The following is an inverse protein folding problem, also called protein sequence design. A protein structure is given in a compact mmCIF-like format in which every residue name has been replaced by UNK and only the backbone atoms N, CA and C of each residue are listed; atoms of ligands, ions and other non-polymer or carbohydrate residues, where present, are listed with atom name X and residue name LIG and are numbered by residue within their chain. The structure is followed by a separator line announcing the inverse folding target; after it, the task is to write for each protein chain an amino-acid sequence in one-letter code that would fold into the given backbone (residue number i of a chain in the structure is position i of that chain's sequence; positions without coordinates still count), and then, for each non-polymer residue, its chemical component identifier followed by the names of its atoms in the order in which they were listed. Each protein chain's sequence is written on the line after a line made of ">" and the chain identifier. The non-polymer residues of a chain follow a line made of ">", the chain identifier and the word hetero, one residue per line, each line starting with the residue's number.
data_IF_245800458991
#
_entry.id   IF_245800458991
#
_cell.length_a   1.000
_cell.length_b   1.000
_cell.length_c   1.000
_cell.angle_alpha   90.00
_cell.angle_beta   90.00
_cell.angle_gamma   90.00
#
_symmetry.space_group_name_H-M   'P 1'
#
loop_
_entity.id
_entity.type
_entity.pdbx_description
1 polymer ?
#
# COMPACT_ATOMS: atom_id res chain seq x y z
N UNK A 1 1.32 -24.19 14.45
CA UNK A 1 2.62 -24.06 14.22
C UNK A 1 2.27 -22.86 13.51
N UNK A 2 2.59 -21.74 14.47
CA UNK A 2 2.94 -20.03 14.20
C UNK A 2 3.86 -20.08 12.74
N UNK A 3 3.04 -20.07 12.13
CA UNK A 3 4.03 -19.43 10.61
C UNK A 3 3.78 -18.10 10.88
N UNK A 4 5.16 -17.28 11.83
CA UNK A 4 5.30 -15.48 11.46
C UNK A 4 5.63 -15.40 10.25
N UNK A 5 5.03 -14.17 10.08
CA UNK A 5 5.37 -13.83 8.88
C UNK A 5 6.85 -13.11 8.71
N UNK A 6 7.87 -13.49 7.64
CA UNK A 6 8.45 -12.32 7.95
C UNK A 6 8.13 -11.37 6.61
N UNK A 7 7.91 -10.48 7.55
CA UNK A 7 6.72 -8.57 7.28
C UNK A 7 8.01 -8.25 6.20
N UNK A 8 9.27 -8.65 6.26
CA UNK A 8 10.80 -7.55 5.40
C UNK A 8 10.51 -8.30 3.81
N UNK A 9 9.47 -9.27 3.58
CA UNK A 9 9.18 -9.77 2.11
C UNK A 9 8.47 -8.58 1.81
N UNK A 10 7.56 -7.67 2.23
CA UNK A 10 7.02 -6.72 1.69
C UNK A 10 8.14 -5.41 1.91
N UNK A 11 8.57 -4.63 1.18
CA UNK A 11 8.78 -3.46 1.02
C UNK A 11 8.01 -2.57 1.61
N UNK A 12 9.39 -1.50 2.33
CA UNK A 12 8.41 -0.52 2.87
C UNK A 12 8.13 0.37 2.05
N UNK A 13 7.11 1.42 2.43
CA UNK A 13 6.06 2.07 1.76
C UNK A 13 5.93 3.96 2.34
N UNK A 14 6.31 4.96 1.91
CA UNK A 14 6.83 6.28 2.48
C UNK A 14 5.87 7.12 1.74
N UNK A 15 5.55 6.60 0.70
CA UNK A 15 4.32 7.63 -0.23
C UNK A 15 4.85 8.71 -1.55
N UNK A 16 6.29 8.07 -1.14
CA UNK A 16 7.66 8.92 -2.35
C UNK A 16 7.50 8.01 -3.48
N UNK A 17 7.90 9.11 -4.78
CA UNK A 17 8.36 8.35 -5.99
C UNK A 17 9.31 7.60 -5.96
N UNK A 18 8.58 6.04 -6.39
CA UNK A 18 9.41 4.16 -6.48
C UNK A 18 8.65 3.64 -6.78
N UNK A 19 7.84 2.80 -6.07
CA UNK A 19 6.48 1.87 -6.57
C UNK A 19 5.59 2.43 -6.07
N UNK A 20 4.43 2.92 -7.63
CA UNK A 20 3.10 2.89 -7.46
C UNK A 20 2.28 2.17 -6.13
N UNK A 21 1.59 2.66 -5.19
CA UNK A 21 0.56 2.78 -4.26
C UNK A 21 -0.04 1.20 -4.54
N UNK A 22 -0.60 0.87 -5.96
CA UNK A 22 -1.44 0.06 -6.42
C UNK A 22 -0.36 -1.22 -6.03
N UNK A 23 0.75 -1.26 -6.74
CA UNK A 23 1.60 -2.30 -7.26
C UNK A 23 1.59 -2.97 -5.75
N UNK A 24 2.44 -1.92 -4.83
CA UNK A 24 2.81 -1.99 -3.36
C UNK A 24 1.86 -3.00 -2.65
N UNK A 25 0.35 -2.32 -2.73
CA UNK A 25 -0.80 -3.27 -2.21
C UNK A 25 -0.83 -4.82 -2.75
N UNK A 26 -0.84 -4.75 -4.27
CA UNK A 26 -0.68 -5.98 -4.82
C UNK A 26 -0.03 -6.67 -4.24
N UNK A 27 1.09 -5.92 -4.03
CA UNK A 27 2.42 -6.89 -3.19
C UNK A 27 2.03 -7.70 -2.03
N UNK A 28 1.62 -7.03 -0.81
CA UNK A 28 1.46 -7.09 -0.05
C UNK A 28 -0.05 -8.53 0.33
N UNK A 29 -0.80 -8.46 -0.76
CA UNK A 29 -1.97 -9.21 -0.61
C UNK A 29 -1.43 -10.45 -1.42
N UNK A 30 -1.00 -10.36 -2.10
CA UNK A 30 -0.13 -11.74 -3.20
C UNK A 30 1.08 -12.65 -1.67
N UNK A 31 1.49 -11.77 -0.96
CA UNK A 31 2.58 -12.71 0.27
C UNK A 31 1.31 -12.21 1.42
N UNK A 32 0.62 -11.87 1.99
CA UNK A 32 -0.92 -12.24 2.73
C UNK A 32 -1.26 -13.41 2.42
N UNK A 33 -1.64 -13.70 0.79
CA UNK A 33 -2.44 -14.67 0.29
C UNK A 33 -1.29 -15.99 0.35
N UNK A 34 -0.23 -15.73 -0.35
CA UNK A 34 1.12 -17.19 -0.31
C UNK A 34 1.09 -17.71 1.36
N UNK A 35 1.31 -16.76 2.24
CA UNK A 35 1.72 -17.05 3.96
C UNK A 35 0.40 -17.52 4.58
N UNK A 36 -0.85 -17.26 3.98
CA UNK A 36 -2.00 -17.80 4.90
C UNK A 36 -2.66 -16.65 5.49
N UNK A 37 -2.08 -15.66 5.46
CA UNK A 37 -2.62 -14.42 6.30
C UNK A 37 -3.91 -13.87 5.76
N UNK A 38 -4.77 -13.83 7.02
CA UNK A 38 -5.92 -13.40 6.85
C UNK A 38 -6.83 -12.05 6.78
N UNK A 39 -5.17 -11.55 8.29
CA UNK A 39 -5.64 -10.40 8.53
C UNK A 39 -4.40 -9.37 7.72
N UNK A 40 -5.24 -8.94 6.53
CA UNK A 40 -4.39 -8.00 5.90
C UNK A 40 -3.88 -6.75 6.13
N UNK A 41 -5.38 -5.57 6.85
CA UNK A 41 -5.45 -4.81 7.48
C UNK A 41 -4.19 -4.35 8.76
N UNK A 42 -4.08 -5.71 9.24
CA UNK A 42 -3.12 -5.61 10.17
C UNK A 42 -1.53 -5.41 9.63
N UNK A 43 -1.40 -6.19 8.62
CA UNK A 43 -0.28 -5.91 8.04
C UNK A 43 0.25 -4.84 7.17
N UNK A 44 -0.64 -3.94 6.40
CA UNK A 44 -0.24 -3.02 5.89
C UNK A 44 0.40 -2.03 6.82
N UNK A 45 -0.10 -1.45 8.15
CA UNK A 45 0.38 -0.28 8.37
C UNK A 45 2.24 -0.82 9.35
N UNK A 46 2.71 -2.06 8.70
CA UNK A 46 3.47 -2.78 9.52
C UNK A 46 5.17 -2.08 8.80
N UNK A 47 4.13 -2.01 7.46
CA UNK A 47 5.32 -1.38 5.89
C UNK A 47 5.30 -0.17 5.94
N UNK A 48 4.09 0.57 6.45
CA UNK A 48 3.58 2.09 5.66
C UNK A 48 4.94 2.58 7.00
N UNK A 49 5.57 3.86 6.51
CA UNK A 49 6.27 4.35 6.59
C UNK A 49 6.25 6.00 6.17
N UNK A 50 6.61 7.36 7.03
CA UNK A 50 6.67 8.82 6.54
C UNK A 50 5.35 9.00 6.21
N UNK A 51 5.30 9.75 4.66
CA UNK A 51 3.78 10.12 4.79
C UNK A 51 2.66 8.97 4.60
N UNK A 52 2.99 8.57 4.36
CA UNK A 52 1.71 7.08 4.14
C UNK A 52 1.38 6.42 5.39
N UNK A 53 2.28 6.25 6.58
CA UNK A 53 1.47 6.27 7.92
C UNK A 53 1.09 7.32 8.71
N UNK A 54 1.54 8.06 8.14
CA UNK A 54 0.84 9.58 8.81
C UNK A 54 -0.50 9.81 8.19
N UNK A 55 -0.94 9.28 6.81
CA UNK A 55 -2.35 8.76 6.23
C UNK A 55 -3.25 7.87 7.08
N UNK A 56 -2.40 6.85 7.19
CA UNK A 56 -2.96 5.59 8.13
C UNK A 56 -3.86 6.02 9.29
N UNK A 57 -2.69 6.74 10.11
CA UNK A 57 -2.78 7.35 11.34
C UNK A 57 -4.31 8.29 11.38
N UNK A 58 -4.42 8.71 10.45
CA UNK A 58 -5.77 10.03 10.68
C UNK A 58 -6.90 8.92 10.41
N UNK A 59 -6.83 7.63 9.90
CA UNK A 59 -7.88 6.67 9.67
C UNK A 59 -8.82 6.60 11.12
N UNK A 60 -9.94 6.62 11.07
CA UNK A 60 -11.14 6.42 12.66
C UNK A 60 -10.89 5.00 12.44
N UNK A 61 -10.59 4.42 13.42
CA UNK A 61 -10.39 3.24 14.62
C UNK A 61 -11.18 2.01 13.85
N UNK A 62 -12.56 2.85 13.30
CA UNK A 62 -13.43 1.40 12.37
C UNK A 62 -12.78 1.50 11.18
N UNK A 63 -12.42 2.31 10.33
CA UNK A 63 -12.17 2.12 9.15
C UNK A 63 -10.15 1.65 9.39
N UNK A 64 -9.44 1.65 10.21
CA UNK A 64 -8.43 1.46 10.48
C UNK A 64 -8.62 -0.80 10.25
N UNK A 65 -9.61 -1.23 10.92
CA UNK A 65 -9.85 -2.43 10.80
C UNK A 65 -10.62 -3.32 9.71
N UNK A 66 -10.66 -2.11 8.49
CA UNK A 66 -11.79 -2.26 7.43
C UNK A 66 -10.51 -2.46 5.87
N UNK A 67 -10.00 -3.28 5.52
CA UNK A 67 -8.46 -3.44 4.59
C UNK A 67 -8.84 -2.98 3.43
N UNK A 68 -10.34 -2.37 2.73
CA UNK A 68 -10.74 -1.67 1.83
C UNK A 68 -10.49 -0.55 2.08
N UNK A 69 -11.18 0.00 3.21
CA UNK A 69 -11.15 1.59 3.68
C UNK A 69 -9.74 2.08 3.69
N UNK A 70 -8.67 1.27 4.56
CA UNK A 70 -7.22 1.76 4.87
C UNK A 70 -6.41 1.77 2.94
N UNK A 71 -6.68 0.48 2.13
CA UNK A 71 -6.80 0.68 0.85
C UNK A 71 -6.89 1.99 0.19
N UNK A 72 -7.82 1.97 0.39
CA UNK A 72 -8.86 3.51 -0.38
C UNK A 72 -8.18 4.59 0.12
N UNK A 73 -7.51 4.83 1.42
CA UNK A 73 -7.00 6.03 2.00
C UNK A 73 -5.72 6.23 0.93
N UNK A 74 -5.16 4.88 0.98
CA UNK A 74 -3.52 5.02 0.47
C UNK A 74 -3.65 5.00 -0.84
N UNK A 75 -4.53 4.98 -1.70
CA UNK A 75 -4.92 5.31 -2.93
C UNK A 75 -5.39 6.49 -3.36
N UNK A 76 -6.35 7.35 -2.60
CA UNK A 76 -6.42 8.57 -2.54
C UNK A 76 -5.55 9.79 -2.46
N UNK A 77 -4.26 9.10 -1.47
CA UNK A 77 -3.58 10.51 -0.75
C UNK A 77 -1.52 9.91 -1.91
N UNK A 78 -1.59 8.59 -2.78
CA UNK A 78 -0.47 8.38 -3.19
C UNK A 78 -0.71 7.82 -4.56
N UNK A 79 -1.95 7.66 -5.10
CA UNK A 79 -2.79 7.37 -6.40
C UNK A 79 -2.37 8.37 -7.53
N UNK A 80 -1.05 7.90 -8.31
CA UNK A 80 -0.87 9.20 -9.63
C UNK A 80 -1.75 9.33 -10.46
N UNK A 81 -2.15 10.50 -10.84
CA UNK A 81 -4.15 11.27 -11.53
C UNK A 81 -3.20 10.11 -12.78
N UNK A 82 -4.18 9.63 -13.51
CA UNK A 82 -3.87 9.34 -14.33
C UNK A 82 -4.33 10.22 -16.08
N UNK A 83 -4.36 11.68 -15.78
CA UNK A 83 -3.33 12.76 -16.75
C UNK A 83 -2.09 12.51 -16.24
N UNK A 84 -1.26 12.60 -15.22
CA UNK A 84 -0.11 12.54 -15.05
C UNK A 84 0.74 11.13 -15.37
N UNK A 85 -0.16 10.31 -15.73
CA UNK A 85 0.20 8.73 -16.05
C UNK A 85 0.65 9.26 -17.82
N UNK A 86 -0.71 9.87 -18.20
CA UNK A 86 -0.66 10.20 -19.63
C UNK A 86 0.32 11.47 -20.36
N UNK A 87 0.76 12.34 -19.42
CA UNK A 87 1.74 13.17 -19.27
C UNK A 87 3.28 12.50 -19.81
N UNK A 88 3.54 11.96 -18.16
CA UNK A 88 4.42 10.93 -18.22
C UNK A 88 4.64 10.11 -19.53
N UNK A 89 3.60 9.32 -19.90
CA UNK A 89 4.05 8.61 -21.14
C UNK A 89 4.19 9.36 -22.63
N UNK A 90 3.46 10.62 -22.45
CA UNK A 90 3.19 11.28 -23.79
C UNK A 90 4.72 11.73 -23.75
N UNK A 91 5.54 11.97 -22.25
CA UNK A 91 6.63 12.72 -22.72
C UNK A 91 7.95 11.74 -22.85
N UNK A 92 7.76 10.47 -23.12
CA UNK A 92 8.65 9.36 -23.49
C UNK A 92 8.32 9.26 -24.77
N UNK A 93 9.03 10.38 -25.87
CA UNK A 93 9.07 10.35 -27.39
C UNK A 93 10.24 8.90 -27.42
N UNK A 94 10.42 8.38 -28.18
CA UNK A 94 10.72 7.39 -28.80
C UNK A 94 11.37 8.16 -30.32
#
# INVERSE_FOLDING_TARGET
>A
MESSIDVRIIPEFDGTHGVPVVEWLQKVELVCSLRGVTDVAGVIPLRLTGGAFAVYLQLPDDEKKDVEKVKKALLAAFAVDPFVAYEQFSGRRL
#
